data_IF_976129992879
#
_entry.id   IF_976129992879
#
_cell.length_a   1.000
_cell.length_b   1.000
_cell.length_c   1.000
_cell.angle_alpha   90.00
_cell.angle_beta   90.00
_cell.angle_gamma   90.00
#
_symmetry.space_group_name_H-M   'P 1'
#
loop_
_entity.id
_entity.type
_entity.pdbx_description
1 polymer ?
#
# COMPACT_ATOMS: atom_id res chain seq x y z
N UNK A 1 -38.91 49.53 60.22
CA UNK A 1 -39.49 48.47 60.10
C UNK A 1 -40.29 48.51 58.86
N UNK A 2 -40.45 47.69 58.17
CA UNK A 2 -41.54 46.67 57.00
C UNK A 2 -42.57 47.64 56.92
N UNK A 3 -43.15 48.02 55.52
CA UNK A 3 -44.72 47.79 55.38
C UNK A 3 -44.95 48.24 53.97
N UNK A 4 -45.70 47.07 53.17
CA UNK A 4 -46.39 47.36 51.84
C UNK A 4 -46.87 48.56 50.83
N UNK A 5 -46.67 49.25 49.75
CA UNK A 5 -47.92 48.91 48.71
C UNK A 5 -47.95 47.86 47.67
N UNK A 6 -48.79 47.59 46.94
CA UNK A 6 -48.58 46.96 45.74
C UNK A 6 -49.42 47.91 44.78
N UNK A 7 -49.03 47.89 43.85
CA UNK A 7 -50.15 48.60 42.60
C UNK A 7 -50.08 47.61 41.40
N UNK A 8 -50.64 46.84 41.25
CA UNK A 8 -50.68 46.31 39.69
C UNK A 8 -51.50 47.06 38.58
N UNK A 9 -51.12 46.97 37.79
CA UNK A 9 -51.32 47.32 35.84
C UNK A 9 -51.14 46.52 35.18
N UNK A 10 -52.56 46.05 34.91
CA UNK A 10 -52.25 45.32 33.37
C UNK A 10 -52.37 45.96 32.05
N UNK A 11 -51.57 45.29 31.27
CA UNK A 11 -51.51 44.91 30.28
C UNK A 11 -51.54 46.51 28.87
N UNK A 12 -50.56 46.46 28.13
CA UNK A 12 -50.83 47.27 26.95
C UNK A 12 -49.89 46.62 25.68
N UNK A 13 -50.19 45.47 25.10
CA UNK A 13 -49.77 44.38 23.65
C UNK A 13 -48.85 45.46 22.61
N UNK A 14 -48.09 45.51 22.09
CA UNK A 14 -47.36 46.22 21.31
C UNK A 14 -46.23 45.42 20.35
N UNK A 15 -46.85 45.07 19.04
CA UNK A 15 -45.86 43.94 18.32
C UNK A 15 -44.91 44.73 18.46
N UNK A 16 -43.49 43.82 18.36
CA UNK A 16 -42.31 43.97 18.43
C UNK A 16 -41.92 44.08 16.41
N UNK A 17 -41.06 45.02 16.17
CA UNK A 17 -41.18 44.97 14.51
C UNK A 17 -40.15 43.66 14.10
N UNK A 18 -40.32 43.49 13.08
CA UNK A 18 -39.60 42.73 11.90
C UNK A 18 -39.22 43.33 10.90
N UNK A 19 -38.46 42.80 9.94
CA UNK A 19 -36.75 42.89 10.53
C UNK A 19 -35.86 43.32 9.82
N UNK A 20 -34.32 43.54 10.24
CA UNK A 20 -33.05 43.87 9.40
C UNK A 20 -31.99 42.79 9.54
N UNK A 21 -31.84 42.21 8.13
CA UNK A 21 -31.49 41.27 8.65
C UNK A 21 -29.84 41.47 8.61
N UNK A 22 -29.35 40.44 9.51
CA UNK A 22 -27.81 40.49 9.39
C UNK A 22 -27.84 38.58 9.16
N UNK A 23 -27.81 38.28 7.68
CA UNK A 23 -26.99 37.18 7.30
C UNK A 23 -25.45 36.77 7.51
N UNK A 24 -25.42 36.17 8.76
CA UNK A 24 -23.98 35.67 9.47
C UNK A 24 -24.32 34.20 9.04
N UNK A 25 -23.23 33.85 7.92
CA UNK A 25 -23.53 32.12 7.48
C UNK A 25 -23.34 31.61 8.82
N UNK A 26 -24.29 30.90 9.80
CA UNK A 26 -24.05 29.67 10.42
C UNK A 26 -23.26 28.83 9.50
N UNK A 27 -22.04 28.38 9.92
CA UNK A 27 -20.80 27.66 9.43
C UNK A 27 -21.72 25.93 9.62
N UNK A 28 -22.00 25.71 8.52
CA UNK A 28 -22.60 24.06 8.67
C UNK A 28 -21.83 23.32 9.16
N UNK A 29 -21.81 22.55 10.32
CA UNK A 29 -21.08 21.48 11.11
C UNK A 29 -20.54 20.81 9.45
N UNK A 30 -19.76 20.84 8.62
CA UNK A 30 -18.82 19.83 7.94
C UNK A 30 -19.32 18.18 8.29
N UNK A 31 -20.72 18.19 7.55
CA UNK A 31 -21.06 16.59 7.45
C UNK A 31 -19.61 15.96 6.70
N UNK A 32 -19.14 14.76 8.15
CA UNK A 32 -17.98 14.58 7.87
C UNK A 32 -18.86 13.68 6.79
N UNK A 33 -18.76 13.45 5.50
CA UNK A 33 -19.62 12.49 5.03
C UNK A 33 -18.55 11.11 4.88
N UNK A 34 -19.49 10.21 5.53
CA UNK A 34 -18.74 8.55 5.52
C UNK A 34 -18.24 8.20 4.33
N UNK A 35 -16.94 7.66 4.05
CA UNK A 35 -16.96 7.16 2.77
C UNK A 35 -17.80 7.07 2.09
N UNK A 36 -18.23 7.87 1.14
CA UNK A 36 -19.54 7.14 0.33
C UNK A 36 -18.82 6.06 -0.69
N UNK A 37 -19.40 4.77 0.01
CA UNK A 37 -19.06 3.64 -1.01
C UNK A 37 -19.78 3.40 -2.23
N UNK A 38 -19.30 3.02 -2.86
CA UNK A 38 -18.97 3.07 -4.40
C UNK A 38 -19.95 1.65 -4.43
N UNK A 39 -21.72 2.16 -4.32
CA UNK A 39 -22.66 1.15 -4.04
C UNK A 39 -22.65 0.39 -5.23
N UNK A 40 -22.39 0.97 -6.46
CA UNK A 40 -22.53 0.53 -8.00
C UNK A 40 -21.17 -0.28 -8.06
N UNK A 41 -19.90 0.09 -7.70
CA UNK A 41 -19.04 -0.75 -7.65
C UNK A 41 -19.12 -2.06 -7.33
N UNK A 42 -19.52 -2.50 -5.48
CA UNK A 42 -19.46 -3.11 -5.01
C UNK A 42 -20.30 -4.27 -5.37
N UNK A 43 -21.65 -3.53 -6.25
CA UNK A 43 -22.72 -4.95 -6.70
C UNK A 43 -21.98 -4.71 -8.01
N UNK A 44 -21.39 -4.66 -8.69
CA UNK A 44 -21.00 -5.16 -9.91
C UNK A 44 -20.06 -6.27 -9.55
N UNK A 45 -18.63 -6.34 -8.24
CA UNK A 45 -17.95 -7.45 -7.80
C UNK A 45 -18.75 -8.41 -7.42
N UNK A 46 -19.95 -8.14 -6.60
CA UNK A 46 -20.55 -9.48 -6.12
C UNK A 46 -20.94 -10.35 -7.37
N UNK A 47 -21.68 -9.13 -8.39
CA UNK A 47 -22.41 -9.66 -9.74
C UNK A 47 -21.58 -10.73 -10.14
N UNK A 48 -20.25 -10.29 -10.48
CA UNK A 48 -19.18 -10.61 -10.73
C UNK A 48 -18.67 -12.40 -10.27
N UNK A 49 -18.67 -12.03 -9.10
CA UNK A 49 -18.36 -13.81 -8.30
C UNK A 49 -19.17 -14.01 -8.17
N UNK A 50 -20.51 -14.10 -8.07
CA UNK A 50 -21.39 -14.80 -8.23
C UNK A 50 -22.00 -15.62 -9.69
N UNK A 51 -21.48 -14.86 -10.69
CA UNK A 51 -21.15 -15.55 -12.09
C UNK A 51 -19.68 -16.34 -12.29
N UNK A 52 -19.26 -16.38 -11.48
CA UNK A 52 -17.78 -17.61 -11.25
C UNK A 52 -16.79 -16.23 -12.16
N UNK A 53 -16.68 -14.82 -12.51
CA UNK A 53 -15.79 -14.56 -13.15
C UNK A 53 -14.98 -13.66 -12.31
N UNK A 54 -13.91 -14.75 -11.70
CA UNK A 54 -12.48 -14.41 -10.72
C UNK A 54 -12.31 -13.00 -11.12
N UNK A 55 -12.09 -12.84 -12.45
CA UNK A 55 -10.68 -11.61 -12.97
C UNK A 55 -11.17 -10.31 -13.28
N UNK A 56 -12.84 -10.67 -13.81
CA UNK A 56 -13.56 -9.28 -13.46
C UNK A 56 -13.62 -8.74 -12.08
N UNK A 57 -14.19 -9.80 -10.75
CA UNK A 57 -14.27 -9.42 -9.79
C UNK A 57 -12.75 -8.79 -9.08
N UNK A 58 -11.48 -9.53 -9.83
CA UNK A 58 -10.62 -8.76 -8.90
C UNK A 58 -10.21 -7.62 -9.71
N UNK A 59 -10.70 -7.35 -11.25
CA UNK A 59 -10.22 -5.70 -11.14
C UNK A 59 -11.51 -4.68 -10.64
N UNK A 60 -12.62 -5.31 -10.39
CA UNK A 60 -13.34 -4.54 -9.71
C UNK A 60 -13.29 -4.27 -8.11
N UNK A 61 -12.61 -4.91 -7.27
CA UNK A 61 -11.99 -5.05 -6.10
C UNK A 61 -10.80 -4.36 -5.83
N UNK A 62 -10.05 -4.23 -7.17
CA UNK A 62 -8.35 -3.65 -7.07
C UNK A 62 -9.15 -1.93 -7.30
N UNK A 63 -10.23 -1.68 -7.83
CA UNK A 63 -10.53 -0.29 -7.80
C UNK A 63 -10.86 0.25 -6.84
N UNK A 64 -11.70 -0.49 -5.89
CA UNK A 64 -12.29 0.11 -4.65
C UNK A 64 -11.16 0.54 -3.38
N UNK A 65 -10.29 -1.53 -3.81
CA UNK A 65 -8.61 -0.82 -2.79
C UNK A 65 -7.81 0.58 -3.32
N UNK A 66 -7.58 0.40 -4.54
CA UNK A 66 -7.36 1.97 -5.48
C UNK A 66 -8.04 3.57 -4.52
N UNK A 67 -9.23 3.10 -3.89
CA UNK A 67 -9.99 4.71 -3.63
C UNK A 67 -9.88 4.75 -2.20
N UNK A 68 -8.85 3.36 -1.54
CA UNK A 68 -8.69 3.40 -0.18
C UNK A 68 -9.97 2.84 0.60
N UNK A 69 -11.83 1.78 -0.07
CA UNK A 69 -12.48 1.48 0.20
C UNK A 69 -12.37 0.32 0.85
N UNK A 70 -12.04 0.11 1.76
CA UNK A 70 -11.09 -1.62 2.14
C UNK A 70 -12.86 -2.38 2.86
N UNK A 71 -13.66 -0.92 3.26
CA UNK A 71 -15.23 -1.87 3.37
C UNK A 71 -15.50 -2.24 2.41
N UNK A 72 -16.02 -1.36 1.10
CA UNK A 72 -16.73 -2.35 0.04
C UNK A 72 -15.93 -4.01 -0.45
N UNK A 73 -14.14 -3.47 -0.15
CA UNK A 73 -13.95 -4.77 -0.55
C UNK A 73 -13.89 -5.99 0.01
N UNK A 74 -14.06 -5.36 1.16
CA UNK A 74 -13.91 -6.79 2.37
C UNK A 74 -15.69 -7.54 2.05
N UNK A 75 -16.82 -6.41 1.88
CA UNK A 75 -17.94 -6.62 1.78
C UNK A 75 -18.30 -7.72 0.52
N UNK A 76 -17.25 -6.86 -0.51
CA UNK A 76 -17.27 -7.52 -1.80
C UNK A 76 -16.96 -9.32 -1.77
N UNK A 77 -15.57 -9.23 -0.89
CA UNK A 77 -14.84 -10.81 -0.62
C UNK A 77 -15.66 -11.55 -0.01
N UNK A 78 -15.94 -11.62 0.95
CA UNK A 78 -16.86 -11.94 1.88
C UNK A 78 -18.52 -12.60 1.12
N UNK A 79 -18.33 -12.44 -0.28
CA UNK A 79 -19.31 -13.05 -0.88
C UNK A 79 -18.92 -14.36 -1.91
N UNK A 80 -17.65 -14.00 -1.92
CA UNK A 80 -16.66 -15.68 -2.57
C UNK A 80 -16.92 -16.68 -2.03
N UNK A 81 -17.41 -17.95 -2.74
CA UNK A 81 -17.70 -19.66 -2.49
C UNK A 81 -16.25 -20.08 -2.19
N UNK A 82 -16.34 -20.78 -1.08
CA UNK A 82 -14.70 -21.49 -0.72
C UNK A 82 -14.57 -21.95 -2.00
N UNK A 83 -14.37 -22.45 -3.60
CA UNK A 83 -13.72 -22.57 -4.51
C UNK A 83 -12.63 -21.52 -4.91
N UNK A 84 -13.79 -20.18 -4.64
CA UNK A 84 -13.74 -18.91 -5.47
C UNK A 84 -12.42 -18.63 -4.42
N UNK A 85 -11.99 -18.68 -3.16
CA UNK A 85 -10.64 -18.39 -2.24
C UNK A 85 -10.02 -18.98 -2.49
N UNK A 86 -9.88 -20.15 -3.53
CA UNK A 86 -8.39 -20.52 -3.83
C UNK A 86 -8.10 -20.50 -5.30
N UNK A 87 -9.04 -19.12 -6.12
CA UNK A 87 -8.56 -19.11 -7.25
C UNK A 87 -7.46 -17.55 -7.02
N UNK A 88 -7.11 -17.94 -7.99
CA UNK A 88 -5.88 -17.17 -7.78
C UNK A 88 -5.87 -15.60 -7.62
N UNK A 89 -6.50 -15.29 -8.62
CA UNK A 89 -7.00 -13.36 -8.88
C UNK A 89 -7.62 -13.28 -7.47
N UNK A 90 -8.50 -13.91 -6.90
CA UNK A 90 -9.24 -13.65 -5.32
C UNK A 90 -8.22 -14.07 -4.32
N UNK A 91 -7.42 -14.64 -4.30
CA UNK A 91 -6.40 -15.07 -3.36
C UNK A 91 -5.28 -13.71 -3.33
N UNK A 92 -5.04 -12.84 -4.32
CA UNK A 92 -4.43 -11.81 -4.55
C UNK A 92 -5.12 -10.83 -3.75
N UNK A 93 -6.32 -10.18 -4.36
CA UNK A 93 -6.91 -9.24 -3.98
C UNK A 93 -7.36 -9.43 -2.55
N UNK A 94 -7.48 -10.62 -1.93
CA UNK A 94 -7.64 -10.76 -0.49
C UNK A 94 -6.24 -10.54 0.25
N UNK A 95 -5.09 -10.95 -0.05
CA UNK A 95 -4.05 -10.00 0.60
C UNK A 95 -3.96 -8.78 0.23
N UNK A 96 -3.92 -7.94 -0.73
CA UNK A 96 -4.18 -6.62 -0.95
C UNK A 96 -4.93 -6.19 0.38
N UNK A 97 -6.25 -6.72 0.56
CA UNK A 97 -7.28 -6.45 0.78
C UNK A 97 -6.43 -6.21 2.24
N UNK A 98 -5.57 -7.43 3.26
CA UNK A 98 -5.42 -7.77 4.38
C UNK A 98 -4.43 -6.56 4.88
N UNK A 99 -3.13 -6.47 3.77
CA UNK A 99 -2.03 -5.13 4.21
C UNK A 99 -2.79 -4.06 3.93
N UNK A 100 -3.59 -3.73 3.34
CA UNK A 100 -4.38 -2.09 3.42
C UNK A 100 -5.39 -2.15 4.76
N UNK A 101 -5.59 -2.96 5.37
CA UNK A 101 -6.77 -3.05 6.80
C UNK A 101 -5.73 -3.05 7.64
N UNK A 102 -4.75 -3.72 7.77
CA UNK A 102 -3.34 -4.31 9.04
C UNK A 102 -2.41 -2.19 8.46
N UNK A 103 -2.09 -1.71 7.52
CA UNK A 103 -1.60 -0.34 7.29
C UNK A 103 -2.38 0.61 7.86
N UNK A 104 -4.23 0.74 7.22
CA UNK A 104 -5.11 1.21 7.78
C UNK A 104 -5.76 1.49 9.04
N UNK A 105 -5.76 0.12 9.71
CA UNK A 105 -5.83 -0.06 10.98
C UNK A 105 -5.53 -1.04 11.98
N UNK A 106 -4.23 -0.70 12.61
CA UNK A 106 -3.58 -2.17 13.05
C UNK A 106 -4.57 -2.53 14.49
N UNK A 107 -5.66 -1.81 14.75
CA UNK A 107 -6.41 -2.05 16.19
C UNK A 107 -7.10 -3.25 15.41
N UNK A 108 -7.38 -3.20 14.20
CA UNK A 108 -8.21 -5.02 13.91
C UNK A 108 -7.78 -5.67 13.91
N UNK A 109 -6.89 -5.97 14.20
CA UNK A 109 -5.87 -7.13 14.19
C UNK A 109 -5.33 -8.47 13.17
N UNK A 110 -5.61 -7.50 12.10
CA UNK A 110 -5.18 -7.69 10.40
C UNK A 110 -3.58 -7.54 11.16
N UNK A 111 -3.07 -8.99 10.58
CA UNK A 111 -1.32 -8.99 10.44
C UNK A 111 -0.62 -8.89 9.00
N UNK A 112 0.34 -8.67 8.77
CA UNK A 112 1.10 -9.61 7.71
C UNK A 112 1.20 -10.52 7.06
N UNK A 113 0.74 -11.38 8.08
CA UNK A 113 0.71 -12.90 7.80
C UNK A 113 -0.75 -13.34 6.90
N UNK A 114 -1.44 -12.36 7.71
CA UNK A 114 -2.90 -13.04 6.71
C UNK A 114 -2.81 -12.58 5.59
N UNK A 115 -2.12 -11.13 5.09
CA UNK A 115 -1.93 -11.14 3.64
C UNK A 115 -0.71 -11.96 2.82
N UNK A 116 0.35 -12.41 3.78
CA UNK A 116 0.94 -13.66 3.49
C UNK A 116 0.65 -14.97 2.99
N UNK A 117 -0.13 -15.26 3.94
CA UNK A 117 -1.19 -16.50 3.65
C UNK A 117 -1.83 -16.45 2.18
N UNK A 118 -2.76 -15.37 2.03
CA UNK A 118 -3.50 -14.94 0.49
C UNK A 118 -2.80 -14.87 -0.17
N UNK A 119 -1.47 -14.48 -0.22
CA UNK A 119 -0.49 -14.27 -1.60
C UNK A 119 0.14 -15.20 -1.83
N UNK A 120 1.13 -16.46 -0.98
CA UNK A 120 1.10 -17.76 -0.92
C UNK A 120 0.17 -18.61 -1.81
N UNK A 121 -1.02 -18.55 -1.36
CA UNK A 121 -1.91 -19.24 -2.08
C UNK A 121 -2.14 -18.89 -3.96
N UNK A 122 -2.16 -17.14 -3.90
CA UNK A 122 -2.00 -17.24 -5.22
C UNK A 122 -0.58 -17.25 -6.28
N UNK A 123 0.64 -17.53 -5.67
CA UNK A 123 1.36 -18.21 -6.14
C UNK A 123 1.60 -19.63 -6.43
N UNK A 124 1.31 -20.39 -5.49
CA UNK A 124 0.91 -22.02 -5.95
C UNK A 124 -0.04 -22.11 -6.70
N UNK A 125 -1.27 -21.31 -7.26
CA UNK A 125 -2.28 -21.13 -7.57
C UNK A 125 -1.98 -21.07 -9.17
N UNK A 126 -1.10 -20.10 -9.65
CA UNK A 126 -0.59 -19.83 -10.47
C UNK A 126 1.24 -19.13 -10.24
N UNK A 127 1.88 -20.20 -10.53
CA UNK A 127 3.14 -19.70 -10.23
C UNK A 127 4.11 -18.74 -11.19
N UNK A 128 3.40 -18.30 -11.90
CA UNK A 128 3.75 -16.89 -13.05
C UNK A 128 3.26 -15.44 -12.53
N UNK A 129 2.15 -15.64 -11.43
CA UNK A 129 1.94 -14.48 -10.94
C UNK A 129 3.02 -13.33 -10.24
N UNK A 130 3.28 -12.31 -11.13
CA UNK A 130 4.56 -11.26 -10.97
C UNK A 130 3.74 -10.70 -9.46
N UNK A 131 2.72 -9.82 -9.61
CA UNK A 131 2.25 -9.03 -8.83
C UNK A 131 2.08 -9.50 -7.36
N UNK A 132 1.56 -10.79 -7.44
CA UNK A 132 1.57 -11.91 -6.36
C UNK A 132 2.91 -11.96 -5.55
N UNK A 133 4.14 -12.49 -6.37
CA UNK A 133 5.58 -12.49 -6.18
C UNK A 133 6.11 -11.27 -5.05
N UNK A 134 5.90 -10.37 -6.07
CA UNK A 134 6.90 -9.06 -5.19
C UNK A 134 5.82 -8.26 -4.38
N UNK A 135 4.26 -8.92 -4.14
CA UNK A 135 3.61 -8.43 -2.95
C UNK A 135 4.26 -9.54 -1.92
N UNK A 136 4.42 -11.25 -1.85
CA UNK A 136 5.13 -11.88 -0.90
C UNK A 136 5.98 -11.46 -0.33
N UNK A 137 7.47 -10.74 -1.36
CA UNK A 137 8.39 -10.09 -1.13
C UNK A 137 8.06 -9.29 0.22
N UNK A 138 7.12 -8.13 -0.02
CA UNK A 138 6.93 -7.32 1.29
C UNK A 138 6.26 -8.09 2.39
N UNK A 139 5.43 -9.03 2.55
CA UNK A 139 4.52 -9.64 3.38
C UNK A 139 5.79 -10.36 3.94
N UNK A 140 6.60 -10.89 3.78
CA UNK A 140 7.94 -11.77 4.04
C UNK A 140 9.12 -10.48 5.04
N UNK A 141 9.26 -9.54 4.24
CA UNK A 141 10.12 -8.37 4.89
C UNK A 141 9.51 -7.61 5.89
N UNK A 142 7.96 -7.56 5.64
CA UNK A 142 7.42 -7.28 7.06
C UNK A 142 7.27 -8.09 8.42
N UNK A 143 8.16 -9.28 8.12
CA UNK A 143 7.72 -10.27 9.00
C UNK A 143 9.44 -10.17 9.68
N UNK A 144 10.50 -9.84 9.20
CA UNK A 144 11.65 -10.03 8.81
C UNK A 144 12.38 -10.83 8.53
N UNK A 145 11.78 -11.93 7.61
CA UNK A 145 12.24 -13.20 7.26
C UNK A 145 12.70 -12.71 5.67
N UNK A 146 13.84 -12.15 5.63
CA UNK A 146 14.93 -11.43 4.85
C UNK A 146 15.16 -12.14 3.48
N UNK A 147 15.08 -13.64 4.00
CA UNK A 147 15.88 -14.52 3.18
C UNK A 147 14.80 -15.06 1.83
N UNK A 148 13.49 -14.93 2.90
CA UNK A 148 12.21 -15.55 2.21
C UNK A 148 11.62 -14.39 0.93
N UNK A 149 11.90 -13.26 1.45
CA UNK A 149 11.51 -11.87 0.98
C UNK A 149 12.95 -11.45 0.02
N UNK A 150 13.95 -11.94 -0.41
CA UNK A 150 15.10 -12.07 -1.05
C UNK A 150 14.21 -12.80 -2.62
N UNK A 151 14.39 -14.39 -1.79
CA UNK A 151 13.70 -15.14 -3.38
C UNK A 151 12.49 -15.13 -3.64
N UNK A 152 11.37 -13.93 -3.07
CA UNK A 152 9.98 -13.81 -3.84
C UNK A 152 10.57 -12.84 -4.61
N UNK A 153 10.97 -11.96 -4.21
CA UNK A 153 11.51 -10.78 -5.49
C UNK A 153 12.72 -11.32 -6.51
N UNK A 154 13.57 -11.93 -6.03
CA UNK A 154 14.44 -12.50 -7.19
C UNK A 154 13.32 -13.48 -8.37
N UNK A 155 12.15 -14.37 -7.68
CA UNK A 155 11.36 -15.09 -8.33
C UNK A 155 10.00 -13.87 -9.02
N UNK A 156 9.82 -12.85 -8.95
CA UNK A 156 9.08 -11.61 -9.44
C UNK A 156 10.52 -10.96 -11.16
N UNK A 157 11.45 -10.58 -10.47
CA UNK A 157 12.66 -10.23 -11.47
C UNK A 157 12.57 -11.41 -12.31
N UNK A 158 12.70 -12.71 -12.69
CA UNK A 158 12.93 -13.65 -13.17
C UNK A 158 11.61 -14.03 -14.22
N UNK A 159 10.40 -13.57 -13.39
CA UNK A 159 9.26 -13.44 -14.07
C UNK A 159 8.61 -12.46 -15.30
N UNK A 160 9.56 -11.13 -14.70
CA UNK A 160 9.55 -9.99 -15.25
C UNK A 160 10.40 -9.93 -16.90
N UNK A 161 11.42 -10.51 -16.63
CA UNK A 161 12.61 -11.11 -17.24
C UNK A 161 12.10 -12.25 -18.59
N UNK A 162 11.49 -13.33 -17.84
CA UNK A 162 11.39 -13.97 -18.93
C UNK A 162 9.66 -13.97 -20.00
N UNK A 163 9.26 -12.88 -19.57
CA UNK A 163 8.06 -12.25 -20.11
C UNK A 163 8.51 -11.50 -21.02
N UNK A 164 9.80 -10.52 -20.97
CA UNK A 164 10.38 -9.59 -21.79
C UNK A 164 10.83 -9.83 -22.31
N UNK A 165 11.70 -10.99 -22.42
CA UNK A 165 12.22 -12.10 -23.54
C UNK A 165 11.28 -12.96 -24.63
N UNK A 166 10.31 -13.12 -24.18
CA UNK A 166 9.29 -13.79 -25.02
C UNK A 166 8.52 -12.54 -26.14
N UNK A 167 8.62 -11.00 -25.50
CA UNK A 167 8.04 -9.93 -26.15
C UNK A 167 8.92 -9.25 -27.21
N UNK A 168 10.39 -9.29 -26.69
CA UNK A 168 11.54 -8.83 -27.79
C UNK A 168 13.29 -9.31 -26.89
N UNK A 169 13.68 -10.06 -27.46
CA UNK A 169 14.72 -10.63 -27.19
C UNK A 169 15.88 -10.22 -27.10
N UNK A 170 15.39 -8.88 -27.93
CA UNK A 170 17.22 -7.91 -28.54
C UNK A 170 16.53 -6.53 -27.31
N UNK A 171 15.69 -6.68 -26.23
CA UNK A 171 15.23 -5.38 -25.62
C UNK A 171 16.35 -5.41 -24.82
N UNK A 172 17.14 -4.27 -24.10
CA UNK A 172 17.70 -3.75 -23.42
C UNK A 172 17.02 -3.97 -21.66
N UNK A 173 18.07 -4.39 -20.55
CA UNK A 173 17.52 -4.55 -19.35
C UNK A 173 16.59 -3.42 -19.06
N UNK A 174 16.46 -2.23 -19.56
CA UNK A 174 15.69 -0.84 -19.06
C UNK A 174 14.12 -0.46 -19.04
N UNK A 175 13.56 -1.33 -19.29
CA UNK A 175 12.21 -1.27 -19.30
C UNK A 175 11.62 -2.16 -18.57
N UNK A 176 11.59 -2.22 -17.26
CA UNK A 176 10.85 -3.01 -16.30
C UNK A 176 9.84 -2.88 -16.02
N UNK A 177 8.66 -4.18 -15.78
CA UNK A 177 7.69 -3.47 -15.43
C UNK A 177 7.39 -2.89 -14.35
N UNK A 178 6.67 -2.15 -14.22
CA UNK A 178 6.71 -0.87 -13.26
C UNK A 178 6.28 -1.32 -11.58
N UNK A 179 6.20 -2.57 -11.36
CA UNK A 179 5.75 -3.55 -9.86
C UNK A 179 6.93 -4.12 -9.51
N UNK A 180 7.93 -4.60 -10.59
CA UNK A 180 8.88 -5.20 -10.37
C UNK A 180 10.27 -4.08 -10.49
N UNK A 181 9.99 -2.57 -10.68
CA UNK A 181 10.82 -1.67 -9.65
C UNK A 181 10.66 -2.13 -8.12
N UNK A 182 9.26 -1.88 -7.71
CA UNK A 182 9.14 -2.23 -6.07
C UNK A 182 10.44 -3.73 -5.41
N UNK A 183 10.53 -4.60 -6.23
CA UNK A 183 11.14 -5.67 -6.11
C UNK A 183 12.54 -5.62 -6.08
N UNK A 184 13.13 -4.45 -7.09
CA UNK A 184 14.43 -4.02 -6.86
C UNK A 184 15.16 -3.03 -5.38
N UNK A 185 14.00 -2.44 -5.36
CA UNK A 185 13.89 -1.49 -3.99
C UNK A 185 13.80 -2.59 -2.50
N UNK A 186 13.02 -3.40 -2.64
CA UNK A 186 12.72 -4.33 -1.39
C UNK A 186 14.36 -5.43 -1.62
N UNK A 187 14.62 -6.17 -2.71
CA UNK A 187 16.06 -6.60 -2.33
C UNK A 187 17.38 -5.48 -1.85
N UNK A 188 17.64 -4.57 -1.96
CA UNK A 188 18.00 -3.28 -1.53
C UNK A 188 18.00 -3.31 -0.04
N UNK A 189 16.77 -3.30 0.38
CA UNK A 189 16.94 -3.61 1.71
C UNK A 189 16.50 -4.81 2.33
N UNK A 190 16.36 -5.47 1.75
CA UNK A 190 16.42 -7.18 2.58
C UNK A 190 17.93 -7.22 2.68
N UNK A 191 18.68 -7.27 1.59
CA UNK A 191 20.48 -7.81 1.83
C UNK A 191 20.69 -6.29 2.68
N UNK A 192 20.73 -5.52 2.86
CA UNK A 192 21.05 -4.78 3.80
C UNK A 192 20.69 -4.67 5.16
N UNK A 193 19.73 -5.31 5.11
CA UNK A 193 19.55 -6.35 6.78
C UNK A 193 20.08 -7.13 7.22
N UNK A 194 20.39 -8.36 6.05
CA UNK A 194 20.80 -9.54 6.55
C UNK A 194 22.15 -9.25 6.95
N UNK A 195 22.77 -8.02 5.80
CA UNK A 195 24.62 -8.04 6.45
C UNK A 195 24.42 -7.34 7.75
N UNK A 196 23.59 -6.70 7.88
CA UNK A 196 23.45 -6.06 9.66
C UNK A 196 23.66 -7.00 10.54
N UNK A 197 22.82 -8.29 10.11
CA UNK A 197 22.58 -9.53 11.36
C UNK A 197 23.81 -10.23 11.08
N UNK A 198 24.20 -10.28 9.91
CA UNK A 198 25.66 -11.58 10.26
C UNK A 198 26.92 -11.07 10.81
N UNK A 199 27.57 -11.70 11.24
CA UNK A 199 28.91 -11.03 12.87
C UNK A 199 30.24 -11.23 11.85
N UNK A 200 29.92 -12.19 10.93
CA UNK A 200 31.25 -12.33 10.31
C UNK A 200 31.86 -11.02 9.14
N UNK A 201 32.71 -10.04 9.39
CA UNK A 201 33.40 -9.21 8.14
C UNK A 201 33.19 -9.61 6.73
N UNK A 202 34.20 -10.37 6.72
CA UNK A 202 34.24 -11.23 5.42
C UNK A 202 32.80 -11.63 4.30
N UNK A 203 31.88 -12.24 5.30
CA UNK A 203 30.48 -12.73 4.67
C UNK A 203 29.30 -11.45 4.81
N UNK A 204 29.88 -10.14 5.09
CA UNK A 204 28.87 -8.83 4.77
C UNK A 204 29.52 -8.45 3.58
N UNK A 205 30.30 -8.33 3.14
CA UNK A 205 31.17 -8.08 2.00
C UNK A 205 30.28 -8.22 0.50
N UNK A 206 29.90 -9.12 0.31
CA UNK A 206 28.83 -9.83 -0.72
C UNK A 206 27.46 -9.32 -0.67
N UNK A 207 26.43 -9.41 0.44
CA UNK A 207 25.26 -8.58 0.77
C UNK A 207 25.33 -7.30 0.99
N UNK A 208 26.43 -6.51 1.16
CA UNK A 208 26.75 -5.13 0.89
C UNK A 208 26.60 -4.52 -0.61
N UNK A 209 27.50 -5.48 -1.19
CA UNK A 209 27.31 -4.95 -2.56
C UNK A 209 26.12 -5.32 -3.46
N UNK A 210 25.56 -6.59 -3.57
CA UNK A 210 24.13 -6.55 -3.59
C UNK A 210 23.40 -5.53 -3.16
N UNK A 211 23.50 -5.09 -2.44
CA UNK A 211 22.04 -3.91 -1.74
C UNK A 211 22.53 -2.69 -2.47
N UNK A 212 23.68 -2.76 -2.64
CA UNK A 212 24.48 -1.35 -3.54
C UNK A 212 23.72 -1.75 -4.68
N UNK A 213 24.11 -3.08 -5.66
CA UNK A 213 23.95 -3.24 -7.07
C UNK A 213 21.98 -2.90 -7.66
N UNK A 214 21.47 -3.70 -6.65
CA UNK A 214 20.03 -3.58 -6.60
C UNK A 214 18.89 -1.87 -6.55
N UNK A 215 20.18 -0.69 -5.29
CA UNK A 215 19.86 0.37 -4.91
C UNK A 215 19.78 1.16 -6.46
N UNK A 216 20.93 0.57 -7.15
CA UNK A 216 21.32 1.63 -7.89
C UNK A 216 20.43 1.15 -9.40
N UNK A 217 20.23 -0.04 -9.32
CA UNK A 217 18.92 -0.57 -10.25
C UNK A 217 17.94 0.08 -10.20
N UNK A 218 17.80 0.22 -8.82
CA UNK A 218 15.87 0.88 -8.84
C UNK A 218 15.93 2.24 -9.21
N UNK A 219 16.73 2.83 -8.88
CA UNK A 219 17.01 4.49 -9.61
C UNK A 219 17.29 4.64 -10.60
N UNK A 220 17.95 3.89 -11.61
CA UNK A 220 18.06 3.85 -13.12
C UNK A 220 16.77 3.22 -13.60
N UNK A 221 16.13 2.60 -12.98
CA UNK A 221 14.65 1.94 -13.63
C UNK A 221 13.68 3.15 -13.46
N UNK A 222 13.73 3.58 -11.94
CA UNK A 222 12.72 4.69 -11.46
C UNK A 222 13.07 5.51 -10.70
N UNK A 223 13.52 6.74 -11.20
CA UNK A 223 14.25 7.69 -10.19
C UNK A 223 13.70 8.12 -9.15
N UNK A 224 11.77 8.12 -9.13
CA UNK A 224 10.57 9.00 -8.58
C UNK A 224 10.74 7.33 -7.12
N UNK A 225 11.34 6.52 -7.41
CA UNK A 225 11.38 5.30 -5.80
C UNK A 225 12.49 6.42 -4.90
N UNK A 226 12.89 7.58 -5.36
CA UNK A 226 13.58 8.03 -3.47
C UNK A 226 12.86 9.12 -2.99
N UNK A 227 11.96 9.37 -3.90
CA UNK A 227 10.15 10.12 -3.54
C UNK A 227 9.57 9.78 -2.16
N UNK A 228 9.46 9.84 -1.08
CA UNK A 228 8.63 9.32 -0.03
C UNK A 228 7.41 9.67 -0.36
N UNK A 229 6.85 10.47 -0.89
CA UNK A 229 5.49 11.23 -1.25
C UNK A 229 5.48 10.35 -2.58
N UNK A 230 5.81 10.01 -3.62
CA UNK A 230 5.48 8.97 -4.61
C UNK A 230 4.95 7.78 -4.08
N UNK A 231 6.05 7.09 -3.08
CA UNK A 231 5.85 5.83 -2.80
C UNK A 231 4.88 5.96 -2.34
N UNK A 232 4.18 6.89 -1.33
CA UNK A 232 2.52 6.91 -0.65
C UNK A 232 1.71 6.88 -1.16
N UNK A 233 1.53 7.05 -2.46
CA UNK A 233 0.65 7.26 -3.16
C UNK A 233 0.18 5.69 -3.88
N UNK A 234 1.44 4.92 -3.86
CA UNK A 234 1.48 3.05 -3.86
C UNK A 234 0.90 2.61 -2.66
N UNK A 235 -0.04 1.84 -2.97
CA UNK A 235 -0.77 0.70 -2.09
C UNK A 235 0.16 -0.16 -1.04
N UNK A 236 1.26 -0.44 -1.60
CA UNK A 236 2.51 -1.88 -1.52
C UNK A 236 3.58 -0.69 -0.29
N UNK A 237 3.50 0.24 -0.40
CA UNK A 237 4.39 1.27 0.56
C UNK A 237 3.90 2.15 1.66
N UNK A 238 3.92 1.10 2.95
CA UNK A 238 3.49 1.44 4.25
C UNK A 238 4.30 2.45 4.84
N UNK A 239 3.93 3.11 5.42
CA UNK A 239 5.17 4.71 6.31
C UNK A 239 6.18 3.78 7.03
N UNK A 240 6.37 2.16 7.44
CA UNK A 240 7.03 1.82 8.07
C UNK A 240 8.37 1.35 6.78
N UNK A 241 7.64 0.97 5.57
CA UNK A 241 8.65 0.20 4.47
C UNK A 241 9.14 1.73 3.78
N UNK A 242 8.88 2.66 3.81
CA UNK A 242 9.12 3.69 3.43
C UNK A 242 10.12 4.36 4.34
N UNK A 243 9.92 4.39 5.30
CA UNK A 243 11.23 4.94 6.65
C UNK A 243 12.13 3.94 6.17
N UNK A 244 11.96 2.63 6.20
CA UNK A 244 13.11 1.92 5.96
C UNK A 244 13.69 1.96 4.83
N UNK A 245 13.10 1.77 3.74
CA UNK A 245 13.52 2.63 2.50
C UNK A 245 14.60 3.63 2.33
N UNK A 246 13.83 5.06 2.65
CA UNK A 246 14.48 6.23 3.00
C UNK A 246 15.87 5.89 3.78
N UNK A 247 15.99 4.99 5.12
CA UNK A 247 17.16 4.80 5.71
C UNK A 247 18.20 3.66 5.01
N UNK A 248 18.04 3.23 4.19
CA UNK A 248 18.15 2.24 2.99
C UNK A 248 18.93 3.22 1.72
N UNK A 249 18.59 4.10 1.48
CA UNK A 249 18.92 5.07 0.61
C UNK A 249 19.98 6.01 0.84
N UNK A 250 19.75 6.57 2.13
CA UNK A 250 21.20 7.35 3.14
C UNK A 250 22.08 6.62 3.49
N UNK A 251 22.11 5.49 3.55
CA UNK A 251 23.03 3.83 3.98
C UNK A 251 24.05 3.93 2.68
N UNK A 252 23.22 3.82 1.90
CA UNK A 252 24.10 3.28 0.56
C UNK A 252 24.57 4.32 -0.30
N UNK A 253 23.88 5.58 -0.45
CA UNK A 253 24.14 6.87 -0.93
C UNK A 253 25.72 6.82 -0.54
N UNK A 254 26.13 7.08 0.84
CA UNK A 254 27.42 7.34 1.64
C UNK A 254 28.42 6.59 1.12
N UNK A 255 27.97 5.21 0.71
CA UNK A 255 28.69 4.19 0.84
C UNK A 255 29.44 4.28 -0.67
N UNK A 256 28.59 4.53 -1.67
CA UNK A 256 28.53 4.88 -2.71
C UNK A 256 29.79 6.24 -3.50
N UNK A 257 29.33 7.43 -2.52
CA UNK A 257 30.49 8.38 -2.82
C UNK A 257 31.93 8.20 -2.41
N UNK A 258 32.36 7.01 -1.26
CA UNK A 258 33.97 6.74 -0.53
C UNK A 258 34.52 6.05 -1.60
N UNK A 259 33.58 4.95 -2.50
CA UNK A 259 34.20 4.48 -3.81
C UNK A 259 34.83 5.27 -4.98
N UNK A 260 34.31 6.76 -5.21
CA UNK A 260 34.67 7.70 -6.02
C UNK A 260 35.62 8.28 -5.78
N UNK A 261 37.37 7.72 -6.78
CA UNK A 261 38.65 8.48 -6.29
C UNK A 261 38.39 9.56 -6.10
N UNK A 262 38.78 10.78 -5.14
CA UNK A 262 39.19 12.19 -5.30
C UNK A 262 39.72 12.37 -6.58
N UNK A 263 39.00 13.22 -7.46
CA UNK A 263 39.92 13.32 -8.99
C UNK A 263 40.54 14.62 -8.18
N UNK A 264 42.01 14.34 -8.06
CA UNK A 264 43.03 14.59 -7.93
C UNK A 264 43.45 16.54 -9.23
N UNK A 265 42.72 17.11 -8.22
CA UNK A 265 43.38 18.53 -8.78
C UNK A 265 43.91 19.29 -8.03
#
# INVERSE_FOLDING_TARGET
MLGLAIVTLSMLNRPAPSPIATDLPVADEEDIAAPVTDTALLTSAINALTLDRTSTARTLIEQMLDRTDVTAAASALSTASTSQLDDPDIAYVRGRLAWQQMVADPSLGTTPNDALRAWLMAVESRPDFLEAWVSLGFAYYALGDYGEAIQAWERAIAIDQAQRRDINPEASPQVANSITVNAYAGLAMAYQNESAITIVPGERSPSQQQAASYYLQTLALDPAMVNPTALALHWLWSPTLIGDWQTTIAQLAVSSADILPEDGS
#
